data_IF_623752829333
#
_entry.id   IF_623752829333
#
_cell.length_a   1.000
_cell.length_b   1.000
_cell.length_c   1.000
_cell.angle_alpha   90.00
_cell.angle_beta   90.00
_cell.angle_gamma   90.00
#
_symmetry.space_group_name_H-M   'P 1'
#
loop_
_entity.id
_entity.type
_entity.pdbx_description
1 polymer ?
#
# COMPACT_ATOMS: atom_id res chain seq x y z
N UNK A 1 3.80 -30.83 15.01
CA UNK A 1 5.35 -31.20 14.98
C UNK A 1 5.77 -29.96 16.30
N UNK A 2 5.34 -28.82 16.27
CA UNK A 2 5.53 -27.77 17.62
C UNK A 2 4.84 -27.70 18.63
N UNK A 3 3.67 -28.64 18.29
CA UNK A 3 2.79 -28.90 19.37
C UNK A 3 2.01 -27.48 19.93
N UNK A 4 2.04 -26.53 18.96
CA UNK A 4 1.18 -25.26 19.32
C UNK A 4 -0.23 -25.36 19.03
N UNK A 5 -0.40 -24.37 19.97
CA UNK A 5 -2.39 -24.31 20.00
C UNK A 5 -2.77 -23.35 18.96
N UNK A 6 -1.58 -22.30 18.88
CA UNK A 6 -2.33 -21.28 17.86
C UNK A 6 -0.78 -20.50 16.93
N UNK A 7 -1.05 -19.96 15.65
CA UNK A 7 -0.38 -19.47 14.85
C UNK A 7 -0.59 -18.44 13.94
N UNK A 8 0.18 -17.41 13.46
CA UNK A 8 -0.16 -16.13 13.46
C UNK A 8 0.91 -15.70 12.07
N UNK A 9 0.87 -15.85 10.58
CA UNK A 9 1.84 -15.37 10.09
C UNK A 9 1.68 -13.60 9.52
N UNK A 10 2.61 -12.68 10.19
CA UNK A 10 2.77 -11.55 9.54
C UNK A 10 3.67 -10.92 8.72
N UNK A 11 3.33 -10.38 7.73
CA UNK A 11 4.39 -9.64 6.64
C UNK A 11 4.60 -8.11 6.65
N UNK A 12 5.97 -7.78 6.41
CA UNK A 12 6.55 -6.45 6.94
C UNK A 12 6.14 -5.75 5.51
N UNK A 13 5.68 -4.27 5.97
CA UNK A 13 5.59 -3.49 4.50
C UNK A 13 6.63 -2.56 4.93
N UNK A 14 7.78 -2.68 4.69
CA UNK A 14 8.88 -1.84 4.35
C UNK A 14 8.41 0.00 4.03
N UNK A 15 7.42 0.14 3.63
CA UNK A 15 7.17 1.50 2.92
C UNK A 15 6.29 1.99 4.36
N UNK A 16 5.63 1.68 4.83
CA UNK A 16 4.82 1.94 5.59
C UNK A 16 5.36 1.78 7.14
N UNK A 17 6.71 1.00 7.54
CA UNK A 17 7.44 1.40 8.33
C UNK A 17 5.92 -0.16 9.53
N UNK A 18 5.46 -0.70 8.81
CA UNK A 18 4.47 -1.48 9.03
C UNK A 18 4.81 -2.99 9.12
N UNK A 19 4.05 -3.76 10.15
CA UNK A 19 3.85 -5.20 10.16
C UNK A 19 2.50 -5.45 10.15
N UNK A 20 1.82 -6.30 9.27
CA UNK A 20 0.25 -7.06 8.92
C UNK A 20 -0.06 -8.03 9.41
N UNK A 21 -0.86 -8.48 9.95
CA UNK A 21 -1.50 -9.73 10.05
C UNK A 21 -2.14 -10.16 8.87
N UNK A 22 -1.50 -11.62 8.03
CA UNK A 22 -2.00 -11.64 6.85
C UNK A 22 -2.97 -13.03 7.18
N UNK A 23 -2.55 -13.89 8.19
CA UNK A 23 -3.09 -15.31 8.73
C UNK A 23 -2.83 -15.44 10.08
N UNK A 24 -3.83 -15.80 10.69
CA UNK A 24 -4.01 -16.65 11.80
C UNK A 24 -5.08 -17.69 12.09
N UNK A 25 -4.30 -18.55 12.74
CA UNK A 25 -5.03 -20.24 13.29
C UNK A 25 -4.57 -20.60 14.47
N UNK A 26 -5.91 -21.23 15.27
CA UNK A 26 -6.11 -21.86 16.72
C UNK A 26 -6.32 -20.53 17.42
N UNK A 27 -5.96 -21.00 18.21
CA UNK A 27 -5.86 -20.09 19.78
C UNK A 27 -4.57 -18.79 19.58
N UNK A 28 -4.63 -18.31 19.22
CA UNK A 28 -3.71 -17.01 19.46
C UNK A 28 -3.74 -15.65 20.08
N UNK A 29 -3.86 -15.47 21.63
CA UNK A 29 -3.86 -14.43 22.36
C UNK A 29 -3.00 -13.33 21.96
N UNK A 30 -3.69 -12.16 21.79
CA UNK A 30 -3.19 -11.02 20.95
C UNK A 30 -1.63 -10.46 22.30
N UNK A 31 -0.44 -10.37 22.22
CA UNK A 31 0.33 -9.97 23.00
C UNK A 31 0.88 -8.66 23.03
N UNK A 32 -0.27 -7.86 22.71
CA UNK A 32 -0.14 -6.41 22.32
C UNK A 32 -1.55 -6.21 22.89
N UNK A 33 -1.53 -4.79 23.85
CA UNK A 33 -2.37 -4.22 24.30
C UNK A 33 -3.24 -3.72 22.94
N UNK A 34 -4.42 -4.34 22.99
CA UNK A 34 -5.91 -3.96 22.64
C UNK A 34 -6.28 -2.58 22.67
N UNK A 35 -6.81 -2.16 21.55
CA UNK A 35 -7.74 -0.72 21.55
C UNK A 35 -8.74 -0.71 23.03
N UNK A 36 -8.89 0.45 23.78
CA UNK A 36 -9.34 0.34 24.96
C UNK A 36 -10.85 0.45 24.70
N UNK A 37 -11.14 0.94 23.08
CA UNK A 37 -12.59 0.80 22.67
C UNK A 37 -13.28 -0.52 22.27
N UNK A 38 -12.28 -1.93 21.87
CA UNK A 38 -12.55 -2.79 21.66
C UNK A 38 -13.09 -4.23 22.75
N UNK A 39 -14.61 -4.44 22.32
CA UNK A 39 -15.47 -5.12 23.07
C UNK A 39 -14.45 -6.84 23.56
N UNK A 40 -14.15 -7.03 24.42
CA UNK A 40 -13.45 -8.22 25.00
C UNK A 40 -14.49 -9.28 24.51
N UNK A 41 -14.63 -10.11 23.33
CA UNK A 41 -15.46 -10.74 23.19
C UNK A 41 -14.58 -11.62 21.70
N UNK A 42 -14.33 -12.74 21.86
CA UNK A 42 -13.25 -13.30 20.97
C UNK A 42 -13.61 -12.92 19.21
N UNK A 43 -14.82 -12.91 19.17
CA UNK A 43 -14.91 -12.96 17.63
C UNK A 43 -14.52 -11.74 17.14
N UNK A 44 -14.57 -10.15 18.05
CA UNK A 44 -14.31 -9.13 18.04
C UNK A 44 -12.78 -8.86 17.60
N UNK A 45 -12.49 -9.55 18.87
CA UNK A 45 -10.94 -9.38 19.05
C UNK A 45 -10.35 -10.46 18.40
N UNK A 46 -10.41 -11.51 17.36
CA UNK A 46 -10.17 -11.89 16.69
C UNK A 46 -9.96 -11.72 14.75
N UNK A 47 -11.36 -10.64 15.24
CA UNK A 47 -11.67 -10.31 13.69
C UNK A 47 -10.90 -8.62 13.88
N UNK A 48 -10.50 -7.76 14.92
CA UNK A 48 -9.41 -6.94 14.84
C UNK A 48 -7.96 -7.45 14.82
N UNK A 49 -8.01 -8.48 15.22
CA UNK A 49 -6.19 -9.03 14.66
C UNK A 49 -6.18 -9.26 13.40
N UNK A 50 -7.35 -10.26 13.00
CA UNK A 50 -7.04 -10.52 11.71
C UNK A 50 -6.65 -9.03 10.40
N UNK A 51 -7.04 -8.26 10.87
CA UNK A 51 -7.01 -6.57 9.94
C UNK A 51 -5.98 -6.16 10.52
N UNK A 52 -5.14 -6.16 11.47
CA UNK A 52 -4.29 -5.27 12.47
C UNK A 52 -2.97 -5.05 11.30
N UNK A 53 -2.54 -3.96 11.63
CA UNK A 53 -1.67 -3.00 10.90
C UNK A 53 -0.50 -2.59 12.53
N UNK A 54 0.20 -2.69 12.50
CA UNK A 54 1.10 -2.40 13.53
C UNK A 54 2.44 -1.50 13.25
N UNK A 55 3.06 -0.53 13.29
CA UNK A 55 3.94 -0.11 13.19
C UNK A 55 5.12 -0.93 13.87
N UNK A 56 6.05 -0.88 13.23
CA UNK A 56 7.40 -1.57 13.42
C UNK A 56 8.08 -1.13 15.00
N UNK A 57 7.68 -0.19 15.60
CA UNK A 57 7.98 0.22 16.91
C UNK A 57 7.15 -0.09 18.49
N UNK A 58 5.90 -0.61 17.38
CA UNK A 58 4.87 -0.20 18.65
C UNK A 58 4.54 -1.48 20.07
N UNK A 59 4.77 -2.77 19.07
CA UNK A 59 5.02 -4.35 19.68
C UNK A 59 6.08 -5.15 19.25
N UNK A 60 5.77 -6.22 19.99
CA UNK A 60 6.69 -7.35 20.07
C UNK A 60 6.99 -7.83 18.16
N UNK A 61 5.69 -7.79 17.76
CA UNK A 61 5.86 -8.48 16.62
C UNK A 61 7.19 -7.72 15.54
N UNK A 62 6.74 -6.00 15.84
CA UNK A 62 7.97 -5.17 14.89
C UNK A 62 8.89 -5.08 15.77
N UNK A 63 9.59 -5.53 17.29
CA UNK A 63 10.51 -5.39 17.73
C UNK A 63 11.56 -6.93 16.77
N UNK A 64 10.58 -8.10 17.16
CA UNK A 64 10.99 -9.29 16.17
C UNK A 64 11.53 -8.96 14.71
N UNK A 65 10.15 -8.69 14.15
CA UNK A 65 10.73 -8.34 12.58
C UNK A 65 12.17 -7.02 12.65
N UNK A 66 12.24 -6.42 13.12
CA UNK A 66 13.21 -4.93 13.15
C UNK A 66 14.59 -6.01 13.75
N UNK A 67 14.66 -6.69 14.63
CA UNK A 67 15.85 -7.16 15.22
C UNK A 67 16.76 -8.35 14.85
N UNK A 68 15.23 -8.98 13.79
CA UNK A 68 15.67 -10.18 12.38
C UNK A 68 15.97 -11.54 13.36
N UNK A 69 16.01 -11.22 15.04
CA UNK A 69 16.19 -13.01 15.50
C UNK A 69 15.19 -13.55 16.34
N UNK A 70 15.44 -14.45 16.18
CA UNK A 70 14.06 -15.62 15.95
C UNK A 70 14.00 -15.42 17.77
N UNK A 71 12.84 -15.61 18.75
CA UNK A 71 12.92 -15.78 19.81
C UNK A 71 12.13 -16.97 19.99
N UNK A 72 12.07 -17.59 21.48
CA UNK A 72 11.06 -18.48 22.61
C UNK A 72 11.00 -17.67 23.73
N UNK A 73 10.18 -17.79 23.80
CA UNK A 73 9.18 -16.64 25.30
C UNK A 73 8.40 -17.49 25.85
N UNK A 74 8.48 -18.39 27.35
CA UNK A 74 8.00 -19.08 27.64
C UNK A 74 7.24 -18.74 28.65
N UNK A 75 7.68 -17.41 29.24
CA UNK A 75 7.72 -16.24 30.30
C UNK A 75 6.83 -15.12 30.18
N UNK A 76 5.84 -15.06 29.33
CA UNK A 76 5.35 -13.76 28.66
C UNK A 76 5.13 -12.77 29.23
N UNK A 77 5.12 -12.91 30.94
CA UNK A 77 4.63 -12.42 31.92
C UNK A 77 5.66 -11.10 31.95
N UNK A 78 6.69 -11.53 32.12
CA UNK A 78 7.54 -11.30 32.49
C UNK A 78 8.73 -10.67 31.01
N UNK A 79 7.87 -10.36 30.27
CA UNK A 79 8.82 -9.61 29.05
C UNK A 79 7.84 -8.63 28.74
N UNK A 80 8.57 -7.11 29.04
CA UNK A 80 7.72 -6.05 29.04
C UNK A 80 7.36 -5.43 27.62
N UNK A 81 7.57 -6.39 26.62
CA UNK A 81 7.11 -6.06 25.26
C UNK A 81 5.94 -6.14 24.90
N UNK A 82 5.56 -7.22 25.90
CA UNK A 82 3.98 -8.30 26.17
C UNK A 82 3.34 -7.88 26.74
N UNK A 83 2.13 -7.27 26.61
CA UNK A 83 1.10 -7.09 27.07
C UNK A 83 -0.33 -8.23 27.45
N UNK A 84 -0.67 -8.29 28.22
CA UNK A 84 -1.78 -9.31 29.64
C UNK A 84 -3.38 -8.19 28.92
N UNK A 85 -4.40 -8.61 28.20
CA UNK A 85 -5.34 -8.11 27.63
C UNK A 85 -6.47 -7.92 28.91
N UNK A 86 -6.72 -8.82 29.83
CA UNK A 86 -7.89 -9.06 30.27
C UNK A 86 -7.98 -10.37 30.86
N UNK A 87 -8.86 -10.31 31.99
CA UNK A 87 -8.87 -11.67 32.56
C UNK A 87 -9.84 -13.16 31.60
N UNK A 88 -10.13 -13.02 30.72
CA UNK A 88 -10.73 -13.67 29.91
C UNK A 88 -10.09 -15.05 29.61
N UNK A 89 -10.42 -16.34 29.31
CA UNK A 89 -9.75 -17.12 29.05
C UNK A 89 -9.27 -17.31 27.77
N UNK A 90 -9.81 -16.71 27.05
CA UNK A 90 -9.25 -16.44 25.37
C UNK A 90 -7.93 -15.36 24.91
N UNK A 91 -8.32 -14.85 26.28
CA UNK A 91 -6.82 -13.63 26.64
C UNK A 91 -5.77 -13.86 27.11
N UNK A 92 -5.98 -15.21 27.95
CA UNK A 92 -4.74 -15.66 28.81
C UNK A 92 -3.39 -16.22 28.07
N UNK A 93 -2.41 -15.45 28.41
CA UNK A 93 -1.15 -15.90 27.54
C UNK A 93 -0.47 -16.56 28.10
N UNK A 94 -0.48 -18.04 27.10
CA UNK A 94 0.89 -19.13 26.91
C UNK A 94 2.04 -18.50 26.36
N UNK A 95 2.74 -19.49 26.51
CA UNK A 95 4.35 -19.08 25.80
C UNK A 95 4.31 -18.79 23.80
N UNK A 96 5.23 -18.41 23.77
CA UNK A 96 5.16 -17.93 22.04
C UNK A 96 6.78 -17.98 21.90
N UNK A 97 6.71 -18.55 19.82
CA UNK A 97 7.91 -18.57 19.42
C UNK A 97 7.56 -17.43 18.23
N UNK A 98 8.22 -16.69 17.91
CA UNK A 98 8.81 -15.70 17.21
C UNK A 98 9.53 -15.89 16.09
N UNK A 99 9.30 -16.01 14.64
CA UNK A 99 10.18 -16.07 13.54
C UNK A 99 9.97 -15.53 12.53
N UNK A 100 11.47 -14.41 12.25
CA UNK A 100 11.50 -13.64 11.61
C UNK A 100 11.66 -13.88 9.90
N UNK A 101 11.08 -13.89 8.89
CA UNK A 101 11.16 -14.75 7.75
C UNK A 101 11.87 -13.72 6.94
N UNK A 102 13.21 -14.21 6.24
CA UNK A 102 14.26 -13.39 5.58
C UNK A 102 14.29 -13.44 4.50
N UNK A 103 14.18 -12.39 3.29
CA UNK A 103 14.66 -13.21 2.02
C UNK A 103 15.79 -13.17 1.60
N UNK A 104 16.54 -14.61 1.88
CA UNK A 104 18.00 -14.82 1.62
C UNK A 104 18.65 -14.46 0.16
N UNK A 105 19.59 -13.79 0.57
CA UNK A 105 20.88 -12.73 -0.24
C UNK A 105 20.65 -11.14 -0.19
N UNK A 106 19.34 -10.61 0.76
CA UNK A 106 19.52 -9.00 0.66
C UNK A 106 18.94 -8.93 2.66
N UNK A 107 19.28 -9.87 3.44
CA UNK A 107 18.82 -9.76 4.92
C UNK A 107 17.88 -9.29 5.14
N UNK A 108 16.50 -8.62 4.32
CA UNK A 108 15.93 -8.29 5.01
C UNK A 108 14.30 -8.89 5.30
N UNK A 109 13.88 -8.63 6.39
CA UNK A 109 13.02 -9.42 6.47
C UNK A 109 11.54 -8.96 6.32
N UNK A 110 11.02 -9.98 5.79
CA UNK A 110 10.26 -9.54 4.63
C UNK A 110 8.64 -10.11 5.40
N UNK A 111 9.03 -10.91 6.84
CA UNK A 111 7.56 -11.69 7.80
C UNK A 111 7.94 -12.39 8.94
N UNK A 112 7.13 -12.51 9.68
CA UNK A 112 7.32 -12.95 10.86
C UNK A 112 6.34 -14.27 10.66
N UNK A 113 6.53 -15.53 11.26
CA UNK A 113 5.64 -15.87 12.08
C UNK A 113 5.55 -16.12 13.35
N UNK A 114 4.53 -16.34 13.91
CA UNK A 114 3.99 -16.35 15.79
C UNK A 114 3.61 -17.41 15.96
N UNK A 115 4.07 -18.46 16.68
CA UNK A 115 2.99 -19.42 17.31
C UNK A 115 3.09 -19.33 18.64
N UNK A 116 1.93 -19.83 19.04
CA UNK A 116 1.46 -20.19 20.63
C UNK A 116 0.66 -21.30 21.16
N UNK A 117 1.16 -21.14 22.53
CA UNK A 117 0.73 -22.59 23.59
C UNK A 117 -0.16 -21.74 24.23
N UNK A 118 -1.42 -22.39 25.08
CA UNK A 118 -2.53 -22.46 26.01
C UNK A 118 -1.52 -22.29 27.16
N UNK A 119 -1.92 -21.20 27.90
CA UNK A 119 -1.35 -21.05 29.60
C UNK A 119 -0.96 -22.43 29.90
N UNK A 120 0.39 -22.37 30.89
CA UNK A 120 0.58 -23.57 31.28
C UNK A 120 1.30 -24.69 30.67
N UNK A 121 1.65 -24.24 29.18
CA UNK A 121 2.30 -24.82 28.64
C UNK A 121 3.75 -23.86 27.57
N UNK A 122 4.68 -24.54 27.76
CA UNK A 122 6.34 -24.42 27.27
C UNK A 122 6.25 -24.98 25.90
N UNK A 123 7.02 -24.05 25.40
CA UNK A 123 7.50 -24.06 24.31
C UNK A 123 8.91 -25.07 24.59
N UNK A 124 9.48 -26.61 24.15
CA UNK A 124 10.99 -26.60 24.23
C UNK A 124 11.97 -26.41 23.40
N UNK A 125 13.13 -26.53 23.51
CA UNK A 125 13.83 -25.99 22.90
C UNK A 125 13.77 -26.73 21.58
N UNK A 126 13.67 -27.93 21.29
CA UNK A 126 12.92 -29.12 19.80
C UNK A 126 12.13 -28.54 19.28
N UNK A 127 11.17 -27.78 20.03
CA UNK A 127 10.13 -27.39 19.06
C UNK A 127 10.48 -26.11 18.28
N UNK A 128 11.16 -25.14 19.28
CA UNK A 128 11.91 -24.45 18.47
C UNK A 128 12.94 -24.65 17.35
N UNK A 129 13.80 -25.42 17.46
CA UNK A 129 14.49 -25.67 16.55
C UNK A 129 13.69 -26.49 15.07
N UNK A 130 12.38 -26.86 15.25
CA UNK A 130 11.75 -27.54 14.12
C UNK A 130 10.97 -26.44 13.61
N UNK A 131 10.59 -25.44 14.54
CA UNK A 131 9.90 -24.42 13.80
C UNK A 131 10.79 -23.51 12.93
N UNK A 132 11.96 -23.16 13.77
CA UNK A 132 13.21 -22.68 12.38
C UNK A 132 12.84 -23.11 11.42
N UNK A 133 13.31 -24.78 11.18
CA UNK A 133 13.36 -25.27 10.46
C UNK A 133 12.65 -25.16 9.15
N UNK A 134 11.41 -25.43 9.81
CA UNK A 134 9.85 -24.99 8.64
C UNK A 134 10.02 -23.49 8.12
N UNK A 135 10.42 -22.76 8.94
CA UNK A 135 10.62 -21.05 8.91
C UNK A 135 11.89 -21.08 7.33
N UNK A 136 12.92 -22.07 7.23
CA UNK A 136 13.48 -21.70 6.61
C UNK A 136 13.22 -22.56 5.37
N UNK A 137 12.19 -23.24 5.21
CA UNK A 137 11.38 -24.16 4.15
C UNK A 137 10.49 -22.77 3.63
N UNK A 138 9.49 -21.97 4.64
CA UNK A 138 8.70 -20.74 4.21
C UNK A 138 9.60 -20.17 3.03
N UNK A 139 10.80 -19.58 3.76
CA UNK A 139 11.93 -18.66 2.88
C UNK A 139 12.20 -19.10 1.65
N UNK A 140 12.16 -20.39 1.55
CA UNK A 140 13.03 -21.15 0.13
C UNK A 140 12.20 -21.23 -0.77
N UNK A 141 10.55 -21.30 0.17
CA UNK A 141 9.16 -21.55 -0.98
C UNK A 141 8.67 -20.16 -1.62
N UNK A 142 8.57 -19.34 -0.53
CA UNK A 142 8.53 -17.77 -0.90
C UNK A 142 9.58 -17.22 -2.08
N UNK A 143 10.84 -17.47 -1.80
CA UNK A 143 11.89 -17.08 -2.55
C UNK A 143 11.88 -17.70 -4.25
N UNK A 144 11.61 -19.17 -3.98
CA UNK A 144 11.31 -19.69 -5.88
C UNK A 144 10.12 -19.10 -6.27
N UNK A 145 9.03 -18.87 -5.60
CA UNK A 145 7.37 -18.27 -6.16
C UNK A 145 7.73 -16.67 -6.62
N UNK A 146 8.41 -15.87 -5.83
CA UNK A 146 8.92 -14.54 -6.45
C UNK A 146 9.64 -14.56 -7.36
N UNK A 147 10.70 -15.31 -7.38
CA UNK A 147 11.21 -15.61 -9.01
C UNK A 147 10.21 -16.01 -9.85
N UNK A 148 9.78 -17.39 -10.03
CA UNK A 148 9.04 -17.78 -10.59
C UNK A 148 8.12 -16.74 -10.88
N UNK A 149 7.47 -15.92 -10.45
CA UNK A 149 6.45 -15.40 -10.68
C UNK A 149 7.15 -14.00 -11.90
N UNK A 150 8.52 -13.37 -11.20
CA UNK A 150 9.17 -12.31 -12.08
C UNK A 150 9.49 -13.20 -13.45
N UNK A 151 10.28 -14.50 -13.38
CA UNK A 151 10.29 -14.89 -14.51
C UNK A 151 9.08 -15.51 -15.57
N UNK A 152 7.55 -15.26 -15.11
CA UNK A 152 6.48 -15.59 -15.91
C UNK A 152 6.12 -14.18 -16.42
N UNK A 153 6.03 -13.08 -15.61
CA UNK A 153 5.93 -12.10 -16.21
C UNK A 153 6.97 -11.59 -17.45
N UNK A 154 8.28 -11.73 -17.10
CA UNK A 154 9.54 -11.63 -18.26
C UNK A 154 8.84 -12.40 -19.40
N UNK A 155 8.22 -13.38 -19.51
CA UNK A 155 7.90 -14.36 -20.59
C UNK A 155 6.42 -14.12 -21.24
N UNK A 156 5.60 -13.84 -20.35
CA UNK A 156 4.20 -13.27 -21.22
C UNK A 156 4.20 -12.13 -21.49
N UNK A 157 5.13 -11.06 -20.99
CA UNK A 157 5.39 -9.70 -21.82
C UNK A 157 5.91 -9.63 -22.88
N UNK A 158 6.28 -10.80 -23.25
CA UNK A 158 6.80 -10.33 -24.82
C UNK A 158 6.37 -10.80 -26.20
N UNK A 159 5.07 -11.62 -25.88
CA UNK A 159 4.55 -11.41 -27.37
C UNK A 159 3.19 -10.86 -27.66
N UNK A 160 2.73 -10.26 -26.36
CA UNK A 160 1.40 -9.57 -26.82
C UNK A 160 1.32 -7.97 -26.39
N UNK A 161 2.59 -8.00 -26.21
CA UNK A 161 3.13 -6.54 -25.45
C UNK A 161 2.75 -5.22 -26.80
N UNK A 162 3.49 -5.83 -27.82
CA UNK A 162 3.34 -4.51 -28.69
C UNK A 162 1.74 -4.13 -29.39
N UNK A 163 0.28 -4.91 -29.11
CA UNK A 163 -0.84 -4.32 -29.14
C UNK A 163 -1.21 -3.41 -28.07
N UNK A 164 -1.31 -4.31 -26.93
CA UNK A 164 -1.30 -3.46 -25.76
C UNK A 164 -0.80 -2.24 -25.60
N UNK A 165 0.81 -1.81 -25.32
CA UNK A 165 1.56 -0.61 -25.78
C UNK A 165 1.42 0.22 -26.65
N UNK A 166 0.50 -0.35 -28.27
CA UNK A 166 -0.19 1.01 -29.02
C UNK A 166 -1.62 1.54 -28.15
N UNK A 167 -2.34 0.68 -28.21
CA UNK A 167 -4.04 0.99 -27.46
C UNK A 167 -3.43 1.74 -25.67
N UNK A 168 -2.58 1.48 -25.33
CA UNK A 168 -2.07 2.40 -24.17
C UNK A 168 -1.35 3.56 -24.36
N UNK A 169 -0.63 3.67 -25.52
CA UNK A 169 -0.21 5.18 -25.59
C UNK A 169 -1.67 5.98 -26.44
N UNK A 170 -2.50 5.38 -26.44
CA UNK A 170 -4.24 6.00 -27.40
C UNK A 170 -4.65 6.21 -26.18
N UNK A 171 -4.99 5.42 -25.05
CA UNK A 171 -5.81 5.91 -23.73
C UNK A 171 -5.16 6.69 -22.69
N UNK A 172 -4.26 6.67 -22.45
CA UNK A 172 -3.46 7.57 -21.61
C UNK A 172 -3.32 9.26 -22.01
N UNK A 173 -3.44 10.28 -21.28
CA UNK A 173 -3.79 11.70 -21.77
C UNK A 173 -2.10 12.02 -21.86
N UNK A 174 -1.60 12.09 -23.29
CA UNK A 174 -0.51 12.45 -23.62
C UNK A 174 -0.10 14.09 -23.22
N UNK A 175 -1.29 14.96 -22.81
CA UNK A 175 -1.45 16.51 -22.55
C UNK A 175 -2.08 16.61 -21.46
N UNK A 176 -2.13 17.07 -20.53
CA UNK A 176 -2.89 17.84 -19.34
C UNK A 176 -3.45 18.63 -19.73
N UNK A 177 -5.28 19.02 -20.02
CA UNK A 177 -5.51 20.01 -20.11
C UNK A 177 -5.10 21.35 -19.65
N UNK A 178 -5.51 22.45 -19.81
CA UNK A 178 -5.09 24.08 -19.43
C UNK A 178 -6.20 23.81 -18.38
N UNK A 179 -5.69 24.19 -17.13
CA UNK A 179 -6.77 24.42 -16.27
C UNK A 179 -6.51 25.76 -15.55
N UNK A 180 -7.91 26.90 -15.33
CA UNK A 180 -7.68 27.58 -13.69
C UNK A 180 -7.24 27.09 -13.02
N UNK A 181 -6.15 28.33 -12.25
CA UNK A 181 -6.01 28.14 -10.88
C UNK A 181 -4.87 26.58 -10.38
N UNK A 182 -4.69 26.29 -11.43
CA UNK A 182 -4.03 24.93 -11.06
C UNK A 182 -2.30 24.58 -12.13
N UNK A 183 -1.66 24.28 -11.67
CA UNK A 183 0.14 24.08 -12.55
C UNK A 183 0.09 22.51 -12.53
N UNK A 184 -0.42 21.48 -13.23
CA UNK A 184 0.35 20.05 -13.31
C UNK A 184 1.39 20.04 -13.44
N UNK A 185 2.18 18.87 -12.69
CA UNK A 185 2.95 18.23 -13.97
C UNK A 185 2.68 16.53 -13.12
N UNK A 186 3.12 15.48 -14.14
CA UNK A 186 3.30 14.32 -14.23
C UNK A 186 4.11 13.79 -14.97
N UNK A 187 4.78 12.09 -14.65
CA UNK A 187 5.25 11.47 -15.17
C UNK A 187 5.17 10.00 -15.06
N UNK A 188 5.31 9.75 -15.57
CA UNK A 188 5.08 7.87 -15.15
C UNK A 188 6.12 7.13 -16.43
N UNK A 189 7.05 6.45 -15.65
CA UNK A 189 7.77 5.47 -16.33
C UNK A 189 7.63 3.97 -16.04
N UNK A 190 7.65 3.27 -17.41
CA UNK A 190 7.23 1.73 -17.43
C UNK A 190 7.99 1.14 -17.21
N UNK A 191 7.62 -0.16 -16.27
CA UNK A 191 8.48 -1.16 -16.70
C UNK A 191 8.31 -1.54 -18.44
N UNK A 192 9.44 -3.11 -18.14
CA UNK A 192 9.00 -3.66 -19.79
C UNK A 192 7.62 -4.17 -20.07
N UNK A 193 6.69 -3.66 -20.92
CA UNK A 193 5.36 -4.23 -21.32
C UNK A 193 4.19 -3.40 -21.15
N UNK A 194 2.98 -3.04 -20.56
CA UNK A 194 2.27 -3.08 -20.38
C UNK A 194 1.82 -2.88 -18.95
N UNK A 195 1.44 -1.06 -18.96
CA UNK A 195 1.51 -0.36 -17.44
C UNK A 195 0.03 -0.74 -17.00
N UNK A 196 0.01 -0.86 -15.49
CA UNK A 196 -1.06 -1.16 -14.92
C UNK A 196 -1.35 0.20 -14.71
N UNK A 197 -0.16 1.13 -14.15
CA UNK A 197 -1.01 2.72 -13.67
C UNK A 197 -1.48 3.31 -15.04
N UNK A 198 -2.30 4.47 -14.13
CA UNK A 198 -3.19 5.19 -15.02
C UNK A 198 -3.34 6.78 -14.36
N UNK A 199 -3.45 7.92 -14.75
CA UNK A 199 -4.08 8.69 -14.35
C UNK A 199 -4.90 9.79 -15.47
N UNK A 200 -5.67 10.46 -14.73
CA UNK A 200 -6.39 11.32 -15.16
C UNK A 200 -6.59 13.01 -14.42
N UNK A 201 -7.08 14.03 -16.18
CA UNK A 201 -7.47 15.02 -15.35
C UNK A 201 -8.69 15.51 -15.86
N UNK A 202 -9.76 15.69 -15.38
CA UNK A 202 -10.77 16.09 -16.30
C UNK A 202 -11.35 17.41 -16.03
N UNK A 203 -11.39 18.11 -16.44
CA UNK A 203 -12.52 19.33 -16.12
C UNK A 203 -13.59 18.65 -16.33
N UNK A 204 -14.53 18.84 -15.52
CA UNK A 204 -16.03 18.05 -15.88
C UNK A 204 -16.93 19.05 -15.31
N UNK A 205 -16.82 20.27 -15.01
CA UNK A 205 -17.61 21.61 -15.13
C UNK A 205 -16.52 22.94 -14.79
N UNK A 206 -17.82 23.97 -15.18
CA UNK A 206 -16.65 25.16 -14.59
C UNK A 206 -16.29 25.23 -13.68
N UNK A 207 -16.39 24.86 -12.85
CA UNK A 207 -16.10 25.54 -11.44
C UNK A 207 -14.98 24.00 -10.79
N UNK A 208 -15.13 22.76 -11.71
CA UNK A 208 -14.66 21.33 -10.98
C UNK A 208 -13.69 20.73 -12.22
N UNK A 209 -12.46 20.20 -11.00
CA UNK A 209 -11.69 19.58 -11.90
C UNK A 209 -11.22 17.88 -10.84
N UNK A 210 -11.72 16.90 -11.70
CA UNK A 210 -11.57 15.54 -11.50
C UNK A 210 -9.96 15.40 -11.25
N UNK A 211 -9.48 14.78 -10.47
CA UNK A 211 -7.58 14.28 -10.78
C UNK A 211 -8.06 12.64 -10.36
N UNK A 212 -7.27 12.05 -11.21
CA UNK A 212 -7.59 10.04 -10.82
C UNK A 212 -6.65 9.46 -11.07
N UNK A 213 -5.55 9.11 -9.83
CA UNK A 213 -4.68 8.12 -10.05
C UNK A 213 -5.34 6.73 -9.83
N UNK A 214 -4.61 5.91 -10.36
CA UNK A 214 -4.58 4.19 -10.55
C UNK A 214 -3.99 3.47 -10.37
N UNK A 215 -3.60 2.48 -9.85
CA UNK A 215 -2.70 1.31 -10.06
C UNK A 215 -3.19 -0.07 -9.48
N UNK A 216 -3.70 -0.91 -10.77
CA UNK A 216 -3.80 -2.15 -10.99
C UNK A 216 -3.45 -3.21 -10.59
N UNK A 217 -3.32 -4.03 -9.47
CA UNK A 217 -2.82 -4.88 -9.01
C UNK A 217 -2.21 -5.97 -10.37
N UNK A 218 -1.10 -6.52 -10.14
CA UNK A 218 -0.38 -7.50 -11.60
C UNK A 218 0.03 -6.39 -12.74
N UNK A 219 0.65 -7.37 -13.94
CA UNK A 219 1.22 -6.83 -14.94
C UNK A 219 0.38 -7.54 -15.86
N UNK A 220 0.97 -6.95 -17.27
CA UNK A 220 0.56 -7.14 -18.34
C UNK A 220 -0.78 -6.68 -19.21
N UNK A 221 -1.13 -7.73 -19.76
CA UNK A 221 -2.74 -7.22 -20.49
C UNK A 221 -3.75 -6.92 -19.91
N UNK A 222 -3.88 -7.92 -19.00
CA UNK A 222 -5.17 -8.53 -18.09
C UNK A 222 -5.03 -7.18 -17.45
N UNK A 223 -3.85 -6.58 -16.26
CA UNK A 223 -4.50 -5.35 -15.61
C UNK A 223 -4.73 -4.29 -15.98
N UNK A 224 -4.04 -4.08 -17.32
CA UNK A 224 -4.55 -3.04 -18.63
C UNK A 224 -5.63 -2.92 -19.17
N UNK A 225 -6.59 -4.16 -18.91
CA UNK A 225 -7.65 -4.22 -19.48
C UNK A 225 -8.61 -3.91 -18.48
N UNK A 226 -8.33 -3.73 -17.11
CA UNK A 226 -8.72 -3.84 -15.74
C UNK A 226 -9.27 -2.29 -15.43
N UNK A 227 -8.00 -1.85 -15.81
CA UNK A 227 -7.15 0.02 -15.73
C UNK A 227 -8.34 0.39 -16.73
N UNK A 228 -8.32 0.05 -17.77
CA UNK A 228 -9.21 0.56 -18.91
C UNK A 228 -10.47 0.60 -18.55
N UNK A 229 -11.18 -0.31 -18.28
CA UNK A 229 -12.32 -0.51 -17.73
C UNK A 229 -12.74 0.03 -16.18
N UNK A 230 -11.87 0.66 -15.70
CA UNK A 230 -11.67 1.00 -14.16
C UNK A 230 -12.03 2.73 -15.08
N UNK A 231 -11.06 2.92 -15.39
CA UNK A 231 -10.53 4.22 -16.30
C UNK A 231 -12.39 4.80 -17.06
N UNK A 232 -12.61 3.90 -17.81
CA UNK A 232 -13.70 4.25 -18.71
C UNK A 232 -15.15 4.60 -17.70
N UNK A 233 -15.28 3.61 -16.56
CA UNK A 233 -16.22 3.83 -15.82
C UNK A 233 -16.31 5.37 -14.55
N UNK A 234 -15.05 5.17 -14.74
CA UNK A 234 -14.52 6.45 -13.54
C UNK A 234 -14.68 7.62 -14.76
N UNK A 235 -14.76 7.63 -15.66
CA UNK A 235 -14.58 9.16 -16.52
C UNK A 235 -16.16 9.16 -16.82
N UNK A 236 -17.11 8.05 -17.07
CA UNK A 236 -18.26 8.59 -16.85
C UNK A 236 -19.24 8.71 -15.85
N UNK A 237 -18.45 8.59 -14.37
CA UNK A 237 -19.20 8.74 -13.27
C UNK A 237 -19.11 10.27 -12.89
N UNK A 238 -17.35 10.81 -12.84
CA UNK A 238 -17.06 12.10 -12.78
C UNK A 238 -17.74 13.57 -13.32
N UNK A 239 -18.64 13.10 -14.12
CA UNK A 239 -19.65 14.23 -14.81
C UNK A 239 -20.77 13.83 -14.00
N UNK A 240 -21.11 13.22 -13.34
CA UNK A 240 -22.47 13.27 -12.33
C UNK A 240 -22.23 14.17 -11.07
N UNK A 241 -23.22 14.29 -10.64
CA UNK A 241 -23.13 15.50 -9.33
C UNK A 241 -22.66 14.66 -7.88
N UNK A 242 -22.28 13.44 -8.37
CA UNK A 242 -22.01 12.44 -7.12
C UNK A 242 -20.29 12.99 -6.55
N UNK A 243 -20.29 12.89 -5.16
CA UNK A 243 -19.29 12.93 -4.50
C UNK A 243 -18.47 11.51 -4.71
N UNK A 244 -16.71 11.98 -4.38
CA UNK A 244 -15.77 11.17 -5.07
C UNK A 244 -15.83 9.58 -4.29
N UNK A 245 -16.43 9.59 -3.25
CA UNK A 245 -16.42 8.03 -2.42
C UNK A 245 -17.77 7.56 -3.11
N UNK A 246 -18.64 8.14 -3.64
CA UNK A 246 -19.66 7.39 -4.18
C UNK A 246 -19.59 6.96 -5.89
N UNK A 247 -18.46 7.60 -6.28
CA UNK A 247 -18.64 7.54 -7.80
C UNK A 247 -17.62 6.44 -7.44
N UNK A 248 -16.26 6.23 -6.35
CA UNK A 248 -15.34 4.69 -6.02
C UNK A 248 -16.36 3.57 -5.85
N UNK A 249 -17.13 3.69 -4.83
CA UNK A 249 -18.53 2.72 -4.35
C UNK A 249 -19.08 2.22 -5.45
N UNK A 250 -19.41 2.82 -6.70
CA UNK A 250 -20.47 2.90 -7.99
C UNK A 250 -19.91 1.97 -8.80
N UNK A 251 -17.57 2.12 -9.07
CA UNK A 251 -17.34 1.76 -9.98
C UNK A 251 -17.11 0.64 -9.23
N UNK A 252 -16.78 -0.07 -7.70
CA UNK A 252 -16.50 -0.91 -6.98
C UNK A 252 -17.77 -1.95 -7.21
N UNK A 253 -19.04 -1.36 -7.50
CA UNK A 253 -20.07 -2.82 -7.20
C UNK A 253 -20.23 -3.07 -8.73
N UNK A 254 -19.60 -2.52 -9.84
CA UNK A 254 -19.92 -2.75 -11.24
C UNK A 254 -18.51 -3.53 -11.63
N UNK A 255 -17.62 -3.72 -11.07
CA UNK A 255 -16.82 -4.05 -10.85
C UNK A 255 -16.12 -5.68 -10.58
N UNK A 256 -16.41 -5.67 -9.19
CA UNK A 256 -16.00 -6.61 -8.50
C UNK A 256 -17.22 -8.21 -8.61
N UNK A 257 -16.64 -8.75 -9.26
CA UNK A 257 -17.49 -10.36 -9.30
C UNK A 257 -16.84 -10.39 -11.08
N UNK A 258 -16.62 -9.20 -11.30
CA UNK A 258 -16.39 -9.45 -13.42
C UNK A 258 -14.64 -9.18 -13.39
N UNK A 259 -13.91 -9.65 -12.63
CA UNK A 259 -12.34 -9.38 -12.05
C UNK A 259 -12.02 -10.33 -11.55
N UNK A 260 -10.95 -10.79 -11.61
CA UNK A 260 -10.42 -11.97 -11.21
C UNK A 260 -9.61 -11.21 -9.47
N UNK A 261 -9.64 -11.85 -8.22
CA UNK A 261 -8.70 -11.44 -7.30
C UNK A 261 -7.51 -10.62 -7.07
N UNK A 262 -6.93 -11.18 -8.36
CA UNK A 262 -5.64 -11.20 -8.42
C UNK A 262 -5.51 -9.30 -9.07
N UNK A 263 -6.36 -8.98 -9.62
CA UNK A 263 -6.58 -7.59 -10.11
C UNK A 263 -7.24 -6.23 -9.55
N UNK A 264 -7.39 -6.33 -8.12
CA UNK A 264 -7.79 -5.33 -7.50
C UNK A 264 -7.40 -3.88 -7.86
N UNK A 265 -7.47 -2.84 -7.91
CA UNK A 265 -7.15 -1.83 -7.63
C UNK A 265 -7.18 -0.60 -6.91
N UNK A 266 -6.23 -0.13 -6.64
CA UNK A 266 -6.02 1.38 -5.93
C UNK A 266 -6.02 2.61 -6.55
N UNK A 267 -7.09 3.34 -5.89
CA UNK A 267 -7.34 4.30 -6.55
C UNK A 267 -7.14 5.54 -5.94
N UNK A 268 -7.13 6.79 -6.11
CA UNK A 268 -7.14 8.06 -5.59
C UNK A 268 -8.20 8.89 -6.87
N UNK A 269 -9.30 9.63 -6.23
CA UNK A 269 -10.53 10.14 -6.43
C UNK A 269 -9.91 11.84 -6.02
N UNK A 270 -9.55 13.08 -6.48
CA UNK A 270 -9.63 13.82 -5.75
C UNK A 270 -10.28 14.99 -6.89
N UNK A 271 -11.65 15.54 -6.19
CA UNK A 271 -12.71 16.46 -6.99
C UNK A 271 -12.20 18.00 -6.54
N UNK A 272 -11.15 18.65 -7.27
CA UNK A 272 -11.31 20.41 -6.98
C UNK A 272 -12.12 21.03 -7.42
N UNK A 273 -12.27 21.89 -6.72
CA UNK A 273 -13.02 23.19 -6.98
C UNK A 273 -12.56 24.70 -6.71
N UNK A 274 -12.46 25.09 -7.90
CA UNK A 274 -11.56 26.39 -8.17
C UNK A 274 -12.31 27.53 -7.32
N UNK A 275 -13.44 27.59 -7.64
CA UNK A 275 -14.75 28.70 -7.06
C UNK A 275 -14.45 28.90 -5.21
N UNK A 276 -14.73 27.52 -4.14
CA UNK A 276 -14.38 27.36 -3.53
C UNK A 276 -13.03 26.98 -2.66
N UNK A 277 -11.97 26.97 -3.50
CA UNK A 277 -10.62 26.37 -3.18
C UNK A 277 -10.94 24.90 -2.49
N UNK A 278 -11.95 24.73 -2.67
CA UNK A 278 -12.10 23.06 -1.70
C UNK A 278 -11.45 21.94 -2.37
N UNK A 279 -11.14 20.97 -1.82
CA UNK A 279 -10.85 19.67 -2.50
C UNK A 279 -11.84 18.24 -1.78
N UNK A 280 -12.32 17.73 -2.51
CA UNK A 280 -12.83 16.76 -1.66
C UNK A 280 -12.22 15.21 -2.72
N UNK A 281 -11.76 14.34 -1.74
CA UNK A 281 -11.24 13.29 -1.65
C UNK A 281 -11.47 12.04 -1.26
N UNK A 282 -11.51 10.97 -2.07
CA UNK A 282 -11.56 9.86 -1.34
C UNK A 282 -10.66 8.71 -1.52
N UNK A 283 -10.32 7.57 -1.29
CA UNK A 283 -9.46 6.47 -1.51
C UNK A 283 -10.01 5.11 -2.12
N UNK A 284 -9.90 4.66 -2.57
CA UNK A 284 -9.56 2.80 -2.53
C UNK A 284 -8.38 1.95 -2.74
N UNK A 285 -8.19 1.59 -1.29
CA UNK A 285 -6.42 0.93 -1.52
C UNK A 285 -5.57 1.93 -0.85
N UNK A 286 -4.39 1.68 -1.24
CA UNK A 286 -3.43 2.77 -0.82
C UNK A 286 -2.84 3.59 -1.47
N UNK A 287 -3.09 4.06 -2.82
CA UNK A 287 -2.63 5.24 -3.16
C UNK A 287 -2.96 6.66 -2.20
N UNK A 288 -1.74 6.80 -2.01
CA UNK A 288 -1.57 7.94 -0.70
C UNK A 288 -1.59 9.32 -1.78
N UNK A 289 -2.19 10.32 -0.97
CA UNK A 289 -2.31 11.87 -1.35
C UNK A 289 -1.70 12.87 -0.12
N UNK A 290 -0.72 13.40 -0.43
CA UNK A 290 -0.24 14.45 0.61
C UNK A 290 -0.52 15.81 0.01
N UNK A 291 -0.59 16.51 1.00
CA UNK A 291 -1.30 18.13 1.25
C UNK A 291 0.23 18.67 1.58
N UNK A 292 1.52 20.02 0.65
CA UNK A 292 1.76 20.33 1.29
C UNK A 292 1.23 21.64 1.36
N UNK A 293 1.25 22.38 2.30
CA UNK A 293 0.74 23.23 3.39
C UNK A 293 2.04 24.55 2.95
N UNK A 294 1.23 25.90 2.17
CA UNK A 294 2.65 26.55 1.78
C UNK A 294 2.58 27.88 2.94
N UNK A 295 1.72 28.05 3.91
CA UNK A 295 1.90 28.95 5.19
C UNK A 295 2.54 28.62 5.98
N UNK A 296 2.26 27.38 6.52
CA UNK A 296 3.29 26.68 7.75
C UNK A 296 4.52 25.37 6.78
N UNK A 297 4.76 25.44 5.66
CA UNK A 297 5.08 24.47 5.07
C UNK A 297 5.51 23.37 5.94
N UNK A 298 4.67 22.36 5.88
CA UNK A 298 3.99 21.16 6.36
C UNK A 298 3.71 20.22 5.33
N UNK A 299 3.53 18.87 5.57
CA UNK A 299 3.32 18.21 4.67
C UNK A 299 2.71 16.94 5.69
N UNK A 300 0.82 16.76 5.02
CA UNK A 300 0.36 16.29 5.73
C UNK A 300 -0.06 15.12 4.87
N UNK A 301 -0.37 14.04 5.76
CA UNK A 301 -0.96 12.59 4.52
C UNK A 301 -2.28 13.13 4.79
N UNK A 302 -2.98 12.99 3.26
CA UNK A 302 -4.55 12.91 3.67
C UNK A 302 -4.89 11.11 3.14
N UNK A 303 -5.16 10.87 4.23
CA UNK A 303 -5.60 8.91 3.54
C UNK A 303 -6.80 8.67 4.62
N UNK A 304 -7.17 7.85 3.83
CA UNK A 304 -8.39 6.89 4.09
C UNK A 304 -8.08 5.53 4.04
N UNK A 305 -7.73 4.81 5.36
CA UNK A 305 -8.27 3.33 5.01
C UNK A 305 -9.39 2.68 4.46
N UNK A 306 -9.27 1.85 3.46
CA UNK A 306 -10.31 1.37 2.99
C UNK A 306 -9.72 0.34 2.15
N UNK A 307 -10.46 -0.62 1.22
CA UNK A 307 -10.17 -1.55 0.74
C UNK A 307 -10.11 -1.39 -0.91
N UNK A 308 -9.17 -1.56 -1.39
CA UNK A 308 -9.00 -2.14 -3.15
C UNK A 308 -10.41 -2.09 -3.63
N UNK A 309 -10.38 -1.42 -4.49
CA UNK A 309 -11.29 -1.96 -5.87
C UNK A 309 -11.63 -3.47 -6.24
N UNK A 310 -12.57 -4.04 -6.20
CA UNK A 310 -12.50 -5.22 -6.90
C UNK A 310 -12.84 -6.45 -5.47
N UNK A 311 -12.41 -5.89 -4.72
CA UNK A 311 -12.25 -7.33 -3.69
C UNK A 311 -13.27 -7.20 -2.73
N UNK A 312 -14.13 -6.39 -2.65
CA UNK A 312 -14.97 -6.62 -1.49
C UNK A 312 -16.21 -5.58 -1.78
N UNK A 313 -17.81 -6.40 -2.42
CA UNK A 313 -18.44 -5.61 -3.55
C UNK A 313 -19.39 -4.38 -2.55
N UNK A 314 -19.62 -4.15 -1.24
CA UNK A 314 -20.28 -3.99 -0.34
C UNK A 314 -19.43 -3.18 0.33
N UNK A 315 -18.15 -2.49 -0.08
CA UNK A 315 -17.16 -1.53 0.44
C UNK A 315 -17.87 -0.28 0.17
N UNK A 316 -18.19 0.60 1.21
CA UNK A 316 -18.61 1.60 1.11
C UNK A 316 -17.79 3.43 0.53
N UNK A 317 -16.93 3.79 0.26
CA UNK A 317 -15.70 4.52 0.25
C UNK A 317 -16.21 5.85 0.67
N UNK A 318 -15.56 6.64 1.89
CA UNK A 318 -15.96 7.50 2.00
C UNK A 318 -15.18 9.07 1.61
N UNK A 319 -15.48 10.29 1.67
CA UNK A 319 -15.20 11.23 1.78
C UNK A 319 -14.59 11.95 2.69
N UNK A 320 -13.00 12.72 2.16
CA UNK A 320 -12.02 13.74 2.75
C UNK A 320 -13.01 15.26 2.52
N UNK A 321 -13.27 16.27 3.06
CA UNK A 321 -13.04 17.23 2.60
C UNK A 321 -11.80 18.21 3.11
N UNK A 322 -11.47 19.10 2.46
CA UNK A 322 -10.58 20.45 3.09
C UNK A 322 -10.32 21.89 2.13
N UNK A 323 -9.74 22.29 2.83
CA UNK A 323 -10.18 23.62 2.03
C UNK A 323 -8.00 23.54 1.83
N UNK A 324 -7.90 24.61 0.39
CA UNK A 324 -6.63 24.82 0.07
C UNK A 324 -6.39 26.01 -0.40
N UNK A 325 -5.22 26.94 -0.48
CA UNK A 325 -4.48 28.05 -0.66
C UNK A 325 -3.77 28.17 -2.22
N UNK A 326 -3.25 29.10 -2.50
CA UNK A 326 -2.53 29.21 -3.66
C UNK A 326 -1.16 29.30 -2.86
N UNK A 327 -0.53 28.46 -3.73
CA UNK A 327 1.25 28.14 -3.07
C UNK A 327 1.21 26.64 -2.70
N UNK A 328 -0.28 25.93 -2.30
CA UNK A 328 -0.30 24.57 -1.54
C UNK A 328 -0.22 23.65 -2.78
N UNK A 329 0.30 22.61 -2.51
CA UNK A 329 0.42 21.40 -3.49
C UNK A 329 0.26 20.02 -3.24
N UNK A 330 -0.49 19.33 -3.96
CA UNK A 330 -1.08 17.97 -3.83
C UNK A 330 -0.60 17.58 -4.70
N UNK A 331 0.69 15.75 -4.00
CA UNK A 331 0.92 14.89 -4.36
C UNK A 331 0.10 13.88 -4.19
N UNK A 332 0.29 13.26 -5.00
CA UNK A 332 -0.37 11.46 -5.37
C UNK A 332 0.76 10.69 -6.18
N UNK A 333 1.13 9.48 -5.96
CA UNK A 333 2.03 8.56 -6.46
C UNK A 333 1.19 6.91 -6.60
N UNK A 334 1.96 6.39 -7.11
CA UNK A 334 2.25 4.94 -7.17
C UNK A 334 3.26 4.22 -6.51
N UNK A 335 3.33 3.23 -5.50
CA UNK A 335 3.87 2.75 -4.52
C UNK A 335 5.16 2.41 -5.30
N UNK A 336 5.33 1.78 -7.01
CA UNK A 336 6.43 1.67 -7.35
C UNK A 336 7.80 2.94 -7.72
N UNK A 337 7.02 3.92 -7.46
CA UNK A 337 7.68 5.30 -7.40
C UNK A 337 8.72 4.99 -6.19
N UNK A 338 8.19 4.66 -4.52
CA UNK A 338 9.36 4.86 -3.65
C UNK A 338 10.00 3.94 -3.65
N UNK A 339 9.11 2.75 -3.85
CA UNK A 339 10.11 1.09 -3.85
C UNK A 339 10.98 0.94 -4.82
N UNK A 340 11.32 2.44 -5.52
CA UNK A 340 12.19 1.86 -6.63
C UNK A 340 13.45 1.39 -6.48
N UNK A 341 14.95 0.50 -6.23
CA UNK A 341 15.65 0.35 -6.12
C UNK A 341 16.86 1.22 -6.71
N UNK A 342 18.08 1.48 -5.72
CA UNK A 342 19.41 1.73 -6.47
C UNK A 342 20.23 0.23 -7.24
N UNK A 343 21.55 0.56 -7.29
CA UNK A 343 22.27 -0.11 -7.29
C UNK A 343 22.82 -1.44 -6.02
N UNK A 344 22.49 -0.71 -4.84
CA UNK A 344 23.14 -1.58 -3.84
C UNK A 344 21.86 -2.07 -2.85
N UNK A 345 20.55 -2.26 -3.41
CA UNK A 345 19.10 -2.52 -3.13
C UNK A 345 18.56 -1.89 -1.98
N UNK A 346 18.86 -0.51 -1.81
CA UNK A 346 18.08 0.76 -1.05
C UNK A 346 17.07 1.65 -1.95
N UNK A 347 15.89 1.39 -1.12
CA UNK A 347 14.95 2.48 -1.17
C UNK A 347 14.69 3.54 -2.20
N UNK A 348 14.11 3.83 -2.67
CA UNK A 348 13.97 5.66 -3.15
C UNK A 348 13.35 6.45 -1.90
N UNK A 349 12.61 6.11 -1.43
CA UNK A 349 11.80 6.29 0.13
C UNK A 349 11.17 7.43 -0.53
N UNK A 350 9.53 7.58 0.52
CA UNK A 350 8.91 8.84 1.25
C UNK A 350 9.53 9.92 1.03
N UNK A 351 10.94 9.72 2.45
CA UNK A 351 11.16 10.96 3.13
C UNK A 351 11.76 11.87 1.88
N UNK A 352 12.71 11.18 1.13
CA UNK A 352 13.31 11.64 -0.33
C UNK A 352 12.54 12.24 -1.27
N UNK A 353 11.24 11.78 -1.71
CA UNK A 353 10.23 12.28 -2.25
C UNK A 353 9.88 13.61 -1.90
N UNK A 354 9.02 13.64 -0.97
CA UNK A 354 9.17 14.73 0.08
C UNK A 354 9.92 15.57 0.39
N UNK A 355 10.75 15.65 0.44
CA UNK A 355 11.95 16.18 0.55
C UNK A 355 12.40 17.58 -0.53
N UNK A 356 12.50 16.64 -2.06
CA UNK A 356 12.11 17.33 -3.08
C UNK A 356 10.80 18.06 -2.84
N UNK A 357 10.07 18.24 -2.97
CA UNK A 357 8.84 18.68 -3.01
C UNK A 357 8.72 19.85 -2.11
N UNK A 358 9.09 19.90 -0.72
CA UNK A 358 9.28 20.85 -0.27
C UNK A 358 10.35 21.95 -0.22
N UNK A 359 11.43 21.63 -0.65
CA UNK A 359 12.93 22.23 -0.66
C UNK A 359 12.26 22.95 -2.53
N UNK A 360 11.42 22.51 -3.38
CA UNK A 360 10.90 23.35 -4.43
C UNK A 360 9.94 23.69 -4.33
N UNK A 361 9.30 24.04 -3.15
CA UNK A 361 7.52 24.23 -3.09
C UNK A 361 7.33 25.53 -4.26
N UNK A 362 7.80 26.50 -4.37
CA UNK A 362 8.49 27.57 -5.18
C UNK A 362 7.73 27.20 -6.51
N UNK A 363 8.07 26.38 -7.15
CA UNK A 363 8.27 25.89 -8.63
C UNK A 363 6.75 25.40 -8.75
N UNK A 364 6.72 25.57 -10.06
CA UNK A 364 5.38 24.99 -10.56
C UNK A 364 5.47 23.32 -11.03
N UNK A 365 3.85 22.84 -10.55
CA UNK A 365 3.89 21.37 -10.63
C UNK A 365 5.15 20.89 -11.28
N UNK A 366 4.67 21.31 -12.94
CA UNK A 366 5.26 20.61 -13.88
C UNK A 366 7.14 20.45 -13.69
N UNK A 367 7.93 21.45 -12.91
CA UNK A 367 8.93 21.76 -12.36
C UNK A 367 9.47 21.00 -11.13
N UNK A 368 8.56 20.48 -10.75
CA UNK A 368 8.54 19.92 -9.74
C UNK A 368 8.45 18.50 -9.90
N UNK A 369 7.39 17.95 -10.73
CA UNK A 369 7.56 16.06 -11.13
C UNK A 369 8.75 15.87 -12.15
N UNK A 370 9.17 17.36 -12.93
CA UNK A 370 10.41 16.79 -13.43
C UNK A 370 11.79 16.51 -12.40
N UNK A 371 11.67 17.46 -11.49
CA UNK A 371 12.60 17.61 -10.57
C UNK A 371 12.80 16.26 -10.00
N UNK A 372 11.61 15.58 -9.38
CA UNK A 372 11.45 14.14 -9.11
C UNK A 372 11.83 13.21 -9.81
N UNK A 373 11.39 13.62 -11.10
CA UNK A 373 11.85 12.19 -12.14
C UNK A 373 13.05 12.59 -12.74
N UNK A 374 14.13 12.99 -12.30
CA UNK A 374 15.57 13.40 -12.87
C UNK A 374 15.99 12.76 -11.72
N UNK A 375 15.66 13.15 -10.10
CA UNK A 375 16.64 12.50 -9.13
C UNK A 375 16.18 11.35 -9.08
N UNK A 376 14.81 10.89 -9.41
CA UNK A 376 14.72 9.49 -9.69
C UNK A 376 15.55 8.18 -10.70
N UNK A 377 15.50 9.03 -12.02
CA UNK A 377 16.92 8.49 -12.64
C UNK A 377 18.51 8.29 -12.15
N UNK A 378 18.19 9.24 -11.70
CA UNK A 378 19.54 9.05 -10.93
C UNK A 378 20.00 8.42 -10.13
N UNK A 379 19.41 8.00 -9.35
CA UNK A 379 19.32 7.41 -8.03
C UNK A 379 19.02 5.88 -8.65
N UNK A 380 17.87 5.15 -9.54
CA UNK A 380 17.93 3.70 -9.96
C UNK A 380 18.95 3.66 -10.45
N UNK A 381 19.77 4.72 -11.51
CA UNK A 381 20.71 4.72 -12.34
C UNK A 381 20.62 3.45 -13.61
N UNK A 382 21.17 2.61 -13.72
CA UNK A 382 20.95 1.44 -14.70
C UNK A 382 20.52 -0.05 -14.71
N UNK A 383 19.97 0.24 -12.87
CA UNK A 383 18.80 -1.19 -12.35
C UNK A 383 17.26 -1.03 -13.40
N UNK A 384 17.14 -2.16 -13.56
CA UNK A 384 15.94 -2.55 -14.43
C UNK A 384 14.63 -1.92 -13.09
N UNK A 385 13.23 -1.15 -13.84
CA UNK A 385 12.27 -1.05 -12.96
C UNK A 385 11.71 -2.32 -12.46
N UNK A 386 11.60 -2.01 -11.04
CA UNK A 386 10.69 -3.46 -10.67
C UNK A 386 8.97 -2.95 -11.09
N UNK A 387 8.67 -1.83 -10.35
CA UNK A 387 7.66 -1.59 -10.97
C UNK A 387 6.87 -0.20 -11.61
N UNK A 388 6.08 -0.09 -12.51
CA UNK A 388 5.25 1.22 -12.66
C UNK A 388 5.61 2.52 -11.71
N UNK A 389 5.60 3.22 -12.40
CA UNK A 389 6.52 4.67 -11.67
C UNK A 389 5.19 5.45 -11.98
N UNK A 390 4.22 6.56 -11.30
CA UNK A 390 3.19 7.34 -11.50
C UNK A 390 3.21 8.24 -10.65
N UNK A 391 3.83 9.66 -11.21
CA UNK A 391 3.51 11.30 -10.49
C UNK A 391 2.49 11.67 -10.92
N UNK A 392 2.26 12.00 -9.98
CA UNK A 392 1.30 13.80 -10.22
C UNK A 392 1.37 14.76 -9.28
N UNK A 393 1.82 15.86 -9.41
CA UNK A 393 2.19 17.36 -8.66
C UNK A 393 1.21 18.35 -9.39
N UNK A 394 0.13 18.60 -8.17
CA UNK A 394 -1.07 19.54 -8.30
C UNK A 394 -0.61 20.41 -7.59
N UNK A 395 0.02 22.05 -7.94
CA UNK A 395 0.34 23.09 -7.03
C UNK A 395 -1.36 24.41 -7.42
N UNK A 396 -1.78 24.59 -6.02
CA UNK A 396 -2.44 25.58 -6.60
C UNK A 396 -2.11 27.12 -6.40
N UNK A 397 -2.85 27.56 -7.41
CA UNK A 397 -2.34 28.93 -8.15
C UNK A 397 -3.13 29.81 -7.66
#
# INVERSE_FOLDING_TARGET
ITNADGGAVLMVDDFEDSINVKSFLGVFPPPYKLPAELPHKELRVSTSFKFATFALRDNIFGEIASSGKPEIINSPKDDPRITENGPEDFLKLGSFIFIPIRLRGRGIVIGLIALSKNPGKEFTQKEFDWALTLAGFAESALKTTISFQVYNEKNEISKESKIAENLQNVLLPKKLPPLQGLSFGSFTMHTEGVCSDAFDVLPVRQDRTSIILMDVAGKGTNSFLVMSMLRSMIRLLVNTPQPAGTILSLANREICGEINFEHFASVALINYNDAKKTVQFSSAGTTPVFLYNSQNQTIERKSLASEPLGVEKTTSYKDIQFTVSPGDIIITYTDGLVEALDASGKQYSLNRLLNIVKTNSKSSGKQIADLVKADMKKFVGSELLHDDQTLLAVKIQ
#
